data_IF_250935592259
#
_entry.id   IF_250935592259
#
_cell.length_a   1.000
_cell.length_b   1.000
_cell.length_c   1.000
_cell.angle_alpha   90.00
_cell.angle_beta   90.00
_cell.angle_gamma   90.00
#
_symmetry.space_group_name_H-M   'P 1'
#
loop_
_entity.id
_entity.type
_entity.pdbx_description
1 polymer ?
#
# COMPACT_ATOMS: atom_id res chain seq x y z
N UNK A 1 12.82 -4.32 26.33
CA UNK A 1 12.60 -5.14 25.19
C UNK A 1 12.43 -3.68 23.87
N UNK A 2 13.31 -3.86 22.51
CA UNK A 2 13.57 -3.34 21.89
C UNK A 2 11.77 -2.77 21.16
N UNK A 3 11.64 -1.77 20.61
CA UNK A 3 10.40 -1.75 19.44
C UNK A 3 10.48 -2.63 18.95
N UNK A 4 8.65 -2.66 18.29
CA UNK A 4 8.84 -3.29 17.39
C UNK A 4 8.39 -2.16 15.50
N UNK A 5 9.31 -2.94 14.97
CA UNK A 5 8.97 -2.32 13.68
C UNK A 5 8.49 -2.89 12.42
N UNK A 6 7.45 -2.42 11.60
CA UNK A 6 6.39 -2.73 10.86
C UNK A 6 6.61 -1.81 9.44
N UNK A 7 6.49 -2.64 8.32
CA UNK A 7 6.57 -1.73 7.34
C UNK A 7 5.32 -1.88 6.46
N UNK A 8 4.71 -0.40 6.24
CA UNK A 8 3.25 -0.86 5.20
C UNK A 8 3.54 -0.88 4.22
N UNK A 9 3.00 -2.00 3.31
CA UNK A 9 3.33 -2.13 1.98
C UNK A 9 2.39 -1.84 1.13
N UNK A 10 2.36 -1.68 -0.38
CA UNK A 10 1.12 -1.32 -1.25
C UNK A 10 2.12 -2.23 -2.25
N UNK A 11 2.81 -2.64 -2.33
CA UNK A 11 3.79 -3.74 -3.84
C UNK A 11 4.10 -2.51 -4.30
N UNK A 12 3.81 -1.28 -3.99
CA UNK A 12 4.52 0.43 -5.24
C UNK A 12 6.11 0.68 -5.17
N UNK A 13 6.86 1.00 -5.56
CA UNK A 13 8.46 0.95 -6.02
C UNK A 13 8.95 1.38 -4.67
N UNK A 14 8.20 2.92 -3.87
CA UNK A 14 8.38 3.41 -2.72
C UNK A 14 8.56 2.81 -1.37
N UNK A 15 7.59 1.51 -1.19
CA UNK A 15 7.45 0.93 -0.13
C UNK A 15 7.93 -0.64 -0.34
N UNK A 16 8.68 -0.79 -1.57
CA UNK A 16 9.41 -1.84 -1.63
C UNK A 16 10.98 -2.02 -1.35
N UNK A 17 11.31 -0.53 -1.92
CA UNK A 17 12.38 0.16 -1.40
C UNK A 17 12.62 0.29 -0.47
N UNK A 18 11.80 0.79 0.87
CA UNK A 18 12.09 0.73 1.59
C UNK A 18 12.06 -0.73 2.60
N UNK A 19 11.86 -1.74 2.04
CA UNK A 19 11.42 -3.02 2.91
C UNK A 19 13.28 -3.48 2.16
N UNK A 20 13.69 -3.12 1.13
CA UNK A 20 15.07 -3.61 0.66
C UNK A 20 15.71 -3.03 1.28
N UNK A 21 15.48 -1.26 1.65
CA UNK A 21 17.06 -1.21 2.11
C UNK A 21 16.99 -0.74 3.93
N UNK A 22 15.63 -1.42 4.40
CA UNK A 22 15.60 -1.79 5.46
C UNK A 22 16.48 -3.05 5.86
N UNK A 23 16.68 -4.44 4.61
CA UNK A 23 17.32 -5.26 4.62
C UNK A 23 19.11 -4.76 4.34
N UNK A 24 19.35 -3.82 3.33
CA UNK A 24 20.51 -3.59 3.24
C UNK A 24 21.40 -2.41 4.31
N UNK A 25 20.49 -2.01 5.25
CA UNK A 25 21.08 -1.38 5.66
C UNK A 25 20.89 -1.94 7.31
N UNK A 26 20.74 -3.29 7.30
CA UNK A 26 20.53 -3.85 8.67
C UNK A 26 19.15 -3.82 9.80
N UNK A 27 18.59 -2.44 9.40
CA UNK A 27 17.39 -1.72 9.81
C UNK A 27 16.25 -2.82 10.37
N UNK A 28 15.93 -2.79 11.70
CA UNK A 28 14.72 -3.61 12.48
C UNK A 28 13.98 -3.97 11.53
N UNK A 29 13.09 -4.89 11.43
CA UNK A 29 12.13 -5.16 10.64
C UNK A 29 11.45 -6.08 11.54
N UNK A 30 10.42 -6.24 11.63
CA UNK A 30 9.53 -7.55 12.27
C UNK A 30 8.57 -8.12 11.67
N UNK A 31 7.80 -7.14 10.72
CA UNK A 31 6.59 -7.58 10.14
C UNK A 31 6.31 -6.40 9.35
N UNK A 32 5.64 -7.12 7.62
CA UNK A 32 5.42 -6.24 6.27
C UNK A 32 4.15 -6.72 6.59
N UNK A 33 3.06 -5.06 6.42
CA UNK A 33 1.64 -5.39 6.19
C UNK A 33 1.68 -4.76 4.81
N UNK A 34 0.29 -5.97 4.07
CA UNK A 34 -0.34 -5.47 2.94
C UNK A 34 -1.22 -5.55 3.35
N UNK A 35 -2.31 -3.99 3.00
CA UNK A 35 -3.90 -4.04 3.01
C UNK A 35 -4.44 -4.43 1.57
N UNK A 36 -4.88 -5.87 1.25
CA UNK A 36 -5.91 -6.27 -0.28
C UNK A 36 -7.07 -5.55 -0.07
N UNK A 37 -7.30 -5.16 -1.19
CA UNK A 37 -8.70 -4.11 -1.84
C UNK A 37 -9.12 -5.61 -2.68
N UNK A 38 -10.32 -5.45 -2.11
CA UNK A 38 -11.36 -6.96 -2.65
C UNK A 38 -12.08 -6.50 -3.51
N UNK A 39 -12.57 -6.26 -4.46
CA UNK A 39 -13.63 -6.45 -5.78
C UNK A 39 -14.98 -6.51 -4.99
N UNK A 40 -15.50 -8.23 -5.09
CA UNK A 40 -16.11 -8.63 -4.34
C UNK A 40 -15.64 -9.83 -3.24
N UNK A 41 -16.43 -10.80 -2.57
CA UNK A 41 -15.72 -11.35 -1.52
C UNK A 41 -14.79 -12.55 -2.13
N UNK A 42 -14.74 -12.76 -3.49
CA UNK A 42 -13.92 -13.85 -4.06
C UNK A 42 -12.93 -13.03 -5.19
N UNK A 43 -13.46 -11.98 -5.71
CA UNK A 43 -11.89 -11.50 -6.77
C UNK A 43 -11.27 -10.34 -6.15
N UNK A 44 -10.22 -10.34 -6.33
CA UNK A 44 -9.19 -9.09 -5.95
C UNK A 44 -9.28 -7.64 -6.66
N UNK A 45 -9.42 -6.82 -5.98
CA UNK A 45 -9.58 -5.44 -6.37
C UNK A 45 -8.44 -5.16 -7.22
N UNK A 46 -6.88 -5.53 -6.87
CA UNK A 46 -5.84 -4.94 -7.88
C UNK A 46 -5.54 -5.77 -8.62
N UNK A 47 -4.90 -4.69 -9.50
CA UNK A 47 -4.30 -5.34 -10.58
C UNK A 47 -3.83 -6.83 -10.85
N UNK A 48 -4.38 -7.57 -11.75
CA UNK A 48 -3.56 -9.00 -11.49
C UNK A 48 -2.52 -9.09 -11.26
N UNK A 49 -1.79 -8.49 -12.75
CA UNK A 49 -0.32 -8.67 -12.55
C UNK A 49 0.36 -8.00 -11.28
N UNK A 50 -0.03 -6.97 -10.70
CA UNK A 50 0.52 -6.23 -9.44
C UNK A 50 0.58 -7.41 -7.92
N UNK A 51 -1.19 -8.13 -8.24
CA UNK A 51 -1.14 -9.15 -7.00
C UNK A 51 -0.41 -9.84 -7.23
N UNK A 52 -0.12 -10.37 -8.77
CA UNK A 52 0.77 -11.48 -8.49
C UNK A 52 2.04 -11.25 -8.31
N UNK A 53 2.87 -10.63 -8.38
CA UNK A 53 4.08 -9.64 -7.54
C UNK A 53 3.79 -10.23 -6.45
N UNK A 54 2.82 -9.58 -5.68
CA UNK A 54 2.69 -8.98 -4.18
C UNK A 54 3.25 -10.81 -3.71
N UNK A 55 1.98 -11.56 -3.94
CA UNK A 55 1.57 -12.99 -3.42
C UNK A 55 2.68 -13.49 -4.04
N UNK A 56 3.39 -13.65 -5.16
CA UNK A 56 4.13 -14.78 -5.81
C UNK A 56 5.45 -14.40 -5.51
N UNK A 57 5.81 -12.94 -5.91
CA UNK A 57 7.64 -13.06 -5.36
C UNK A 57 8.07 -12.03 -4.49
N UNK A 58 7.29 -11.04 -3.65
CA UNK A 58 7.40 -9.93 -3.02
C UNK A 58 7.28 -10.91 -1.75
N UNK A 59 6.11 -11.17 -1.16
CA UNK A 59 5.66 -12.00 -0.05
C UNK A 59 6.76 -13.32 0.28
N UNK A 60 7.22 -14.61 -0.56
CA UNK A 60 7.74 -14.87 -0.55
C UNK A 60 9.44 -14.32 -0.49
N UNK A 61 9.40 -13.91 -0.62
CA UNK A 61 10.86 -12.91 -0.45
C UNK A 61 11.13 -12.33 0.81
N UNK A 62 10.00 -11.61 1.55
CA UNK A 62 9.87 -11.52 2.61
C UNK A 62 9.86 -12.20 3.74
N UNK A 63 8.95 -13.36 3.61
CA UNK A 63 9.40 -14.64 4.44
C UNK A 63 10.35 -15.29 4.69
N UNK A 64 10.90 -15.61 3.11
CA UNK A 64 12.23 -16.67 3.28
C UNK A 64 13.44 -16.16 2.99
N UNK A 65 13.73 -14.82 2.63
CA UNK A 65 14.69 -14.30 2.61
C UNK A 65 15.14 -13.02 3.34
N UNK A 66 14.46 -12.52 4.39
CA UNK A 66 14.54 -11.48 5.24
C UNK A 66 14.46 -12.38 6.32
N UNK A 67 13.52 -13.10 6.30
CA UNK A 67 12.84 -14.44 7.58
C UNK A 67 11.85 -13.29 8.25
N UNK A 68 10.52 -12.48 7.71
CA UNK A 68 10.12 -11.59 8.55
C UNK A 68 8.59 -11.94 8.15
N UNK A 69 7.64 -11.64 8.66
CA UNK A 69 6.41 -11.88 8.78
C UNK A 69 5.45 -11.26 7.52
N UNK A 70 5.22 -11.51 6.79
CA UNK A 70 4.56 -10.89 5.73
C UNK A 70 2.60 -11.29 5.76
N UNK A 71 2.16 -10.08 6.51
CA UNK A 71 0.73 -9.86 6.82
C UNK A 71 -0.18 -9.21 5.62
N UNK A 72 -0.89 -10.41 5.12
CA UNK A 72 -2.28 -9.50 4.01
C UNK A 72 -3.58 -9.02 5.25
N UNK A 73 -3.83 -8.04 4.89
CA UNK A 73 -5.16 -7.61 5.37
C UNK A 73 -6.12 -7.22 4.24
N UNK A 74 -7.33 -7.41 4.73
CA UNK A 74 -8.43 -7.14 4.23
C UNK A 74 -9.58 -6.49 5.20
N UNK A 75 -10.61 -5.61 4.26
CA UNK A 75 -11.65 -5.13 4.70
C UNK A 75 -12.70 -6.34 5.00
N UNK A 76 -13.44 -6.23 5.70
CA UNK A 76 -15.39 -6.81 5.69
C UNK A 76 -15.78 -6.27 4.27
N UNK A 77 -15.52 -5.05 4.06
CA UNK A 77 -16.56 -4.08 3.11
C UNK A 77 -15.44 -4.31 1.51
N UNK A 78 -15.85 -4.57 0.29
CA UNK A 78 -15.55 -5.11 -1.01
C UNK A 78 -15.88 -3.73 -1.39
N UNK A 79 -15.45 -3.47 -3.07
CA UNK A 79 -15.90 -2.25 -3.69
C UNK A 79 -17.12 -2.69 -4.16
N UNK A 80 -17.85 -3.99 -4.46
CA UNK A 80 -19.29 -4.25 -4.37
C UNK A 80 -20.09 -3.09 -3.35
N UNK A 81 -19.47 -3.38 -2.09
CA UNK A 81 -20.29 -2.70 -1.03
C UNK A 81 -20.50 -1.47 -1.17
N UNK A 82 -19.05 -0.51 -2.01
CA UNK A 82 -19.06 0.43 -1.93
C UNK A 82 -19.72 1.15 -3.03
N UNK A 83 -20.01 0.36 -4.12
CA UNK A 83 -20.93 0.86 -5.18
C UNK A 83 -22.06 0.56 -4.77
N UNK A 84 -22.80 -0.14 -4.37
CA UNK A 84 -24.24 -0.74 -3.73
C UNK A 84 -24.82 0.18 -2.75
N UNK A 85 -23.59 1.11 -1.67
CA UNK A 85 -24.12 1.72 -0.64
C UNK A 85 -24.85 2.57 -1.04
N UNK A 86 -26.07 2.72 -0.21
CA UNK A 86 -27.34 4.00 -0.19
C UNK A 86 -26.77 5.03 0.69
N UNK A 87 -27.13 6.15 -0.18
CA UNK A 87 -26.30 7.62 0.10
C UNK A 87 -27.70 7.94 1.47
N UNK A 88 -27.38 7.82 2.49
CA UNK A 88 -27.66 8.12 3.80
C UNK A 88 -27.83 9.95 4.21
N UNK A 89 -27.55 10.97 3.31
CA UNK A 89 -27.41 12.11 3.77
C UNK A 89 -27.10 13.06 2.20
N UNK A 90 -27.85 13.88 2.52
CA UNK A 90 -27.28 15.06 1.65
C UNK A 90 -28.34 15.16 0.24
N UNK A 91 -28.31 15.76 -1.39
CA UNK A 91 -28.84 15.94 -2.18
C UNK A 91 -29.12 14.39 -2.99
N UNK A 92 -28.46 13.68 -2.53
CA UNK A 92 -28.76 12.40 -2.94
C UNK A 92 -29.18 10.92 -2.19
N UNK A 93 -29.52 11.93 -1.44
CA UNK A 93 -30.20 10.29 -0.58
C UNK A 93 -31.34 9.31 -1.10
N UNK A 94 -30.92 8.22 -0.65
CA UNK A 94 -31.82 7.25 -1.14
C UNK A 94 -30.88 6.31 -2.41
N UNK A 95 -30.32 7.21 -3.24
CA UNK A 95 -29.91 6.73 -4.27
C UNK A 95 -28.30 5.74 -4.20
N UNK A 96 -28.14 4.32 -4.93
CA UNK A 96 -27.08 4.11 -5.13
C UNK A 96 -25.66 4.75 -5.11
N UNK A 97 -24.52 4.77 -4.57
CA UNK A 97 -23.40 5.54 -4.51
C UNK A 97 -22.73 5.54 -6.05
N UNK A 98 -23.12 4.20 -6.98
CA UNK A 98 -21.91 3.87 -8.26
C UNK A 98 -20.89 3.75 -7.80
N UNK A 99 -20.13 4.14 -8.79
CA UNK A 99 -18.87 4.54 -9.49
C UNK A 99 -18.36 5.33 -8.68
N UNK A 100 -16.91 5.00 -7.90
CA UNK A 100 -15.84 6.01 -6.64
C UNK A 100 -15.45 6.87 -8.09
N UNK A 101 -15.54 8.25 -6.81
CA UNK A 101 -15.15 9.67 -7.95
C UNK A 101 -13.49 9.67 -7.41
N UNK A 102 -12.88 10.67 -8.61
CA UNK A 102 -11.53 10.85 -8.57
C UNK A 102 -11.43 11.77 -7.63
N UNK A 103 -10.06 11.54 -6.93
CA UNK A 103 -9.60 12.46 -5.18
C UNK A 103 -9.56 11.72 -3.99
N UNK A 104 -11.10 11.99 -3.57
CA UNK A 104 -11.44 11.11 -2.29
C UNK A 104 -12.60 9.90 -2.42
N UNK A 105 -10.87 8.86 -2.64
CA UNK A 105 -11.70 7.47 -3.13
C UNK A 105 -11.92 6.66 -1.83
N UNK A 106 -13.31 6.58 -2.14
CA UNK A 106 -14.35 5.93 -1.16
C UNK A 106 -13.87 4.54 -0.57
N UNK A 107 -12.96 3.81 -1.87
CA UNK A 107 -12.94 2.49 -1.62
C UNK A 107 -11.58 2.61 -0.93
N UNK A 108 -10.37 3.65 -1.11
CA UNK A 108 -9.48 3.52 -0.16
C UNK A 108 -9.75 3.86 1.44
N UNK A 109 -10.90 4.67 1.56
CA UNK A 109 -11.68 4.95 2.90
C UNK A 109 -12.32 3.78 3.78
N UNK A 110 -13.15 3.04 3.06
CA UNK A 110 -13.86 2.19 3.20
C UNK A 110 -13.01 0.58 3.21
N UNK A 111 -12.53 0.49 2.45
CA UNK A 111 -11.29 -1.05 2.17
C UNK A 111 -10.52 -1.07 2.33
N UNK A 112 -9.49 0.31 1.74
CA UNK A 112 -8.46 0.14 2.14
C UNK A 112 -8.11 0.48 4.05
N UNK A 113 -7.74 1.36 3.86
CA UNK A 113 -7.64 2.17 5.42
C UNK A 113 -8.26 1.91 6.81
N UNK A 114 -9.62 0.49 7.24
CA UNK A 114 -9.68 0.49 8.12
C UNK A 114 -9.00 -0.90 8.48
N UNK A 115 -8.68 -1.64 7.78
CA UNK A 115 -8.33 -2.98 8.49
C UNK A 115 -6.49 -2.70 8.78
N UNK A 116 -5.44 -1.74 8.36
CA UNK A 116 -4.68 -1.08 8.74
C UNK A 116 -4.68 -0.36 10.05
N UNK A 117 -5.63 0.74 10.01
CA UNK A 117 -6.30 1.32 11.51
C UNK A 117 -6.18 0.37 12.49
N UNK A 118 -6.97 -0.91 11.93
CA UNK A 118 -7.21 -1.86 13.24
C UNK A 118 -5.83 -2.48 13.83
N UNK A 119 -5.53 -2.34 12.69
CA UNK A 119 -3.94 -3.69 13.17
C UNK A 119 -2.77 -2.51 13.97
N UNK A 120 -2.75 -1.24 13.38
CA UNK A 120 -1.70 -0.90 13.79
C UNK A 120 -2.16 -0.50 15.55
N UNK A 121 -3.63 0.03 15.45
CA UNK A 121 -3.83 0.33 17.14
C UNK A 121 -4.28 -1.09 18.14
N UNK A 122 -4.02 -2.25 17.17
CA UNK A 122 -3.83 -3.71 18.30
C UNK A 122 -2.12 -3.63 18.71
N UNK A 123 -1.53 -3.03 18.11
CA UNK A 123 0.15 -2.83 18.31
C UNK A 123 0.07 -2.38 19.50
N UNK A 124 1.68 -2.99 20.16
CA UNK A 124 2.36 -2.08 21.27
C UNK A 124 2.16 -0.37 20.90
N UNK A 125 2.57 0.15 22.15
CA UNK A 125 2.69 1.93 21.89
C UNK A 125 4.14 2.34 21.37
N UNK A 126 5.02 1.67 21.70
CA UNK A 126 6.42 2.14 21.14
C UNK A 126 7.01 1.26 20.11
N UNK A 127 5.86 0.74 18.81
CA UNK A 127 6.06 0.30 17.82
C UNK A 127 6.21 1.29 16.90
N UNK A 128 6.95 1.54 15.83
CA UNK A 128 7.46 2.26 14.48
C UNK A 128 7.38 1.65 13.44
N UNK A 129 6.13 2.20 12.84
CA UNK A 129 5.99 2.57 11.26
C UNK A 129 7.21 2.61 10.07
N UNK A 130 7.32 1.77 9.29
CA UNK A 130 7.99 2.44 8.38
C UNK A 130 7.08 2.51 7.18
N UNK A 131 7.45 3.79 6.53
CA UNK A 131 6.79 3.94 5.76
C UNK A 131 7.54 4.40 3.91
N UNK A 132 6.83 4.18 2.96
CA UNK A 132 7.27 4.26 1.57
C UNK A 132 7.18 5.91 0.84
N UNK A 133 7.79 6.98 1.80
CA UNK A 133 8.07 8.42 0.83
C UNK A 133 8.96 8.47 0.64
N UNK A 134 9.91 9.36 -0.34
CA UNK A 134 10.90 9.25 -0.94
C UNK A 134 10.94 11.22 -0.12
N UNK A 135 12.31 11.11 -0.28
CA UNK A 135 12.80 12.36 -0.04
C UNK A 135 12.19 13.97 -0.64
N UNK A 136 11.96 13.53 -1.83
CA UNK A 136 11.94 14.28 -2.71
C UNK A 136 10.56 14.79 -2.80
N UNK A 137 9.64 14.20 -1.86
CA UNK A 137 8.16 14.15 -1.25
C UNK A 137 7.93 15.22 -0.16
N UNK A 138 8.40 16.52 0.36
CA UNK A 138 8.72 16.87 1.28
C UNK A 138 7.02 17.38 2.02
N UNK A 139 6.03 17.22 1.47
CA UNK A 139 4.67 17.89 1.53
C UNK A 139 4.21 16.35 2.84
N UNK A 140 4.51 15.22 2.23
CA UNK A 140 4.35 13.92 2.56
C UNK A 140 5.14 13.88 3.56
N UNK A 141 6.21 13.73 3.74
CA UNK A 141 7.82 13.98 4.99
C UNK A 141 6.83 14.95 5.95
N UNK A 142 6.68 16.17 5.62
CA UNK A 142 5.94 16.93 6.99
C UNK A 142 4.44 16.55 7.74
N UNK A 143 3.76 15.50 6.91
CA UNK A 143 2.35 14.77 7.79
C UNK A 143 2.80 13.80 8.39
N UNK A 144 3.52 13.02 8.30
CA UNK A 144 4.48 11.99 9.32
C UNK A 144 4.25 12.13 10.97
N UNK A 145 3.65 11.36 11.21
CA UNK A 145 4.18 11.17 13.09
C UNK A 145 5.46 11.22 13.46
N UNK A 146 5.85 12.00 13.85
CA UNK A 146 7.68 11.83 14.05
C UNK A 146 7.96 11.03 14.99
N UNK A 147 7.41 10.56 16.20
CA UNK A 147 7.10 10.01 17.25
C UNK A 147 7.14 8.30 16.81
N UNK A 148 6.28 7.82 15.68
CA UNK A 148 6.16 6.37 15.40
C UNK A 148 6.16 6.05 13.73
N UNK A 149 6.44 7.28 12.66
CA UNK A 149 6.08 6.84 11.40
C UNK A 149 8.13 7.76 11.34
N UNK A 150 8.98 6.55 9.85
CA UNK A 150 10.18 6.48 9.77
C UNK A 150 9.89 6.48 8.08
N UNK A 151 10.45 7.22 7.46
CA UNK A 151 10.82 7.03 6.04
C UNK A 151 12.35 6.63 5.87
N UNK A 152 12.53 5.35 5.63
CA UNK A 152 13.78 5.02 5.30
C UNK A 152 14.65 5.71 4.11
N UNK A 153 13.76 5.83 3.43
CA UNK A 153 14.15 6.66 1.48
C UNK A 153 14.68 8.07 2.49
N UNK A 154 14.29 8.88 3.06
CA UNK A 154 14.52 10.13 3.40
C UNK A 154 15.65 9.88 4.54
N UNK A 155 15.26 9.06 5.57
CA UNK A 155 16.91 8.77 6.34
C UNK A 155 18.06 8.59 5.68
N UNK A 156 17.79 7.76 4.68
CA UNK A 156 19.35 7.70 3.43
C UNK A 156 19.24 8.52 2.29
N UNK A 157 18.89 9.44 2.29
CA UNK A 157 18.57 10.56 0.77
C UNK A 157 18.59 9.91 -0.03
N UNK A 158 17.57 8.91 0.13
CA UNK A 158 16.82 8.24 -1.67
C UNK A 158 15.49 8.89 -1.83
N UNK A 159 15.86 9.74 -3.59
CA UNK A 159 14.49 9.85 -4.18
C UNK A 159 13.85 9.07 -4.81
N UNK A 160 12.32 9.29 -5.63
CA UNK A 160 11.76 8.38 -5.72
C UNK A 160 12.66 7.97 -6.99
N UNK A 161 13.64 8.73 -8.01
CA UNK A 161 14.16 7.54 -9.06
C UNK A 161 15.42 6.50 -8.00
N UNK A 162 15.68 6.74 -6.91
CA UNK A 162 16.88 6.18 -6.31
C UNK A 162 16.07 4.93 -5.79
N UNK A 163 14.67 4.83 -5.00
CA UNK A 163 13.68 3.60 -5.12
C UNK A 163 13.84 3.50 -6.13
N UNK A 164 13.53 3.74 -7.09
CA UNK A 164 12.95 2.59 -8.42
C UNK A 164 14.42 1.95 -8.62
N UNK A 165 15.47 2.31 -8.88
CA UNK A 165 16.94 1.54 -9.58
C UNK A 165 17.06 0.72 -8.80
N UNK A 166 16.82 1.15 -7.45
CA UNK A 166 16.59 -0.31 -5.63
C UNK A 166 16.20 -1.46 -6.26
N UNK A 167 14.43 -1.23 -6.09
CA UNK A 167 13.80 -2.18 -6.94
C UNK A 167 14.25 -3.01 -8.15
N UNK A 168 14.74 -2.33 -9.36
CA UNK A 168 15.54 -2.86 -10.51
C UNK A 168 16.84 -3.81 -9.90
N UNK A 169 17.38 -3.54 -9.50
CA UNK A 169 18.58 -3.95 -9.08
C UNK A 169 18.40 -5.12 -8.31
N UNK A 170 16.91 -5.26 -7.57
CA UNK A 170 16.64 -6.63 -6.91
C UNK A 170 16.15 -7.52 -7.25
N UNK A 171 15.70 -7.12 -9.11
CA UNK A 171 14.40 -7.26 -9.43
C UNK A 171 12.73 -7.22 -8.79
N UNK A 172 12.38 -6.03 -8.07
CA UNK A 172 11.54 -6.21 -7.56
C UNK A 172 10.61 -4.79 -7.63
N UNK A 173 10.57 -4.51 -9.13
CA UNK A 173 9.69 -4.06 -9.56
C UNK A 173 8.00 -4.75 -10.29
N UNK A 174 7.11 -4.03 -9.64
CA UNK A 174 6.20 -4.38 -10.43
C UNK A 174 6.02 -4.85 -11.77
N UNK A 175 5.50 -5.99 -12.42
CA UNK A 175 5.26 -5.76 -13.92
C UNK A 175 4.06 -4.31 -14.17
N UNK A 176 3.27 -4.06 -13.37
CA UNK A 176 2.40 -3.38 -13.54
C UNK A 176 2.60 -1.92 -14.36
N UNK A 177 3.98 -1.62 -13.35
CA UNK A 177 4.62 -0.56 -14.30
C UNK A 177 4.75 -0.66 -15.81
N UNK A 178 4.93 -1.70 -16.22
CA UNK A 178 4.90 -2.06 -17.82
C UNK A 178 3.65 -0.59 -18.75
N UNK A 179 2.67 -0.79 -17.49
CA UNK A 179 1.32 -0.53 -18.44
C UNK A 179 0.76 0.97 -17.32
N UNK A 180 1.40 0.88 -16.33
CA UNK A 180 0.44 1.97 -15.38
C UNK A 180 1.89 2.58 -14.39
N UNK A 181 1.39 4.12 -14.53
CA UNK A 181 1.98 4.80 -13.50
C UNK A 181 2.33 4.90 -12.22
N UNK A 182 1.26 3.93 -11.98
CA UNK A 182 1.28 3.65 -10.68
C UNK A 182 0.40 2.30 -10.03
N UNK A 183 0.98 1.57 -9.32
CA UNK A 183 0.10 0.69 -8.72
C UNK A 183 -1.39 0.90 -8.21
N UNK A 184 -2.70 -0.55 -8.33
CA UNK A 184 -3.37 0.13 -7.51
C UNK A 184 -5.06 -1.31 -7.77
N UNK A 185 -6.09 -0.49 -7.98
CA UNK A 185 -7.37 -1.45 -8.13
C UNK A 185 -7.39 -1.10 -9.63
N UNK A 186 -7.57 -2.02 -10.39
CA UNK A 186 -8.08 -2.18 -11.98
C UNK A 186 -9.39 -1.34 -11.98
N UNK A 187 -9.86 -1.33 -11.56
CA UNK A 187 -10.94 0.23 -11.47
C UNK A 187 -10.95 1.34 -11.09
N UNK A 188 -9.63 1.48 -10.82
CA UNK A 188 -9.48 2.82 -10.41
C UNK A 188 -9.48 4.28 -11.08
N UNK A 189 -10.45 4.78 -10.20
CA UNK A 189 -11.27 5.94 -10.90
C UNK A 189 -10.18 7.08 -11.22
N UNK A 190 -9.15 7.35 -10.45
CA UNK A 190 -7.45 7.96 -11.13
C UNK A 190 -7.01 7.42 -12.27
N UNK A 191 -7.40 6.13 -12.78
CA UNK A 191 -6.47 5.73 -13.79
C UNK A 191 -6.67 6.75 -15.09
N UNK A 192 -5.59 6.87 -15.98
CA UNK A 192 -5.53 7.02 -17.56
C UNK A 192 -6.51 6.68 -18.30
N UNK A 193 -6.59 7.28 -19.05
CA UNK A 193 -7.99 6.58 -20.36
C UNK A 193 -6.85 5.71 -21.14
N UNK A 194 -5.12 5.52 -21.33
CA UNK A 194 -4.55 4.34 -21.84
C UNK A 194 -4.19 3.54 -20.41
N UNK A 195 -4.00 3.63 -19.62
CA UNK A 195 -4.43 2.79 -18.11
C UNK A 195 -5.57 1.39 -18.24
N UNK A 196 -6.40 2.22 -18.58
CA UNK A 196 -7.83 1.67 -18.43
C UNK A 196 -8.14 0.45 -19.85
N UNK A 197 -7.03 0.94 -20.87
CA UNK A 197 -7.72 -0.02 -22.23
C UNK A 197 -5.85 -1.41 -22.20
N UNK A 198 -5.85 -1.33 -21.19
CA UNK A 198 -5.09 -2.85 -20.74
C UNK A 198 -5.31 -3.91 -19.87
#
# INVERSE_FOLDING_TARGET
TRPRYIASCSGGKDSVATILLAAEKNEPLDEVIYSEVMFDQEISGEVPEHRDFIHQKLKPFVENELGCKFTVLRSDKTYDDVFHHIITRGPYEGLIRGFVWPGKCAVNRDCKMPPLRKYHKAQPDDTRSYVGIALDEPKRLARLNKEKDISLLAKYGMTEADAWRLCEKYDMLSPCYQHFKRNGCWFCPNASTSELSH
#
